data_IF_363272562749
#
_entry.id   IF_363272562749
#
_cell.length_a   1.000
_cell.length_b   1.000
_cell.length_c   1.000
_cell.angle_alpha   90.00
_cell.angle_beta   90.00
_cell.angle_gamma   90.00
#
_symmetry.space_group_name_H-M   'P 1'
#
loop_
_entity.id
_entity.type
_entity.pdbx_description
1 polymer ?
#
# COMPACT_ATOMS: atom_id res chain seq x y z
N UNK A 1 -21.73 -22.12 3.76
CA UNK A 1 -20.91 -20.83 3.75
C UNK A 1 -19.56 -20.30 4.29
N UNK A 2 -19.03 -20.93 3.36
CA UNK A 2 -17.86 -21.07 4.03
C UNK A 2 -16.52 -20.35 3.95
N UNK A 3 -16.72 -19.52 5.05
CA UNK A 3 -15.38 -18.86 5.59
C UNK A 3 -14.33 -19.56 5.95
N UNK A 4 -13.54 -19.45 4.76
CA UNK A 4 -12.01 -19.80 4.91
C UNK A 4 -11.87 -19.35 6.33
N UNK A 5 -11.22 -20.27 6.66
CA UNK A 5 -10.47 -19.59 7.95
C UNK A 5 -8.84 -19.71 7.83
N UNK A 6 -8.83 -18.14 8.01
CA UNK A 6 -7.02 -18.50 7.21
C UNK A 6 -6.23 -19.20 8.25
N UNK A 7 -6.21 -20.21 7.98
CA UNK A 7 -4.71 -21.10 8.54
C UNK A 7 -4.08 -20.20 8.55
N UNK A 8 -3.71 -20.64 10.33
CA UNK A 8 -2.04 -19.95 10.97
C UNK A 8 -1.11 -19.92 10.14
N UNK A 9 -1.21 -18.98 8.87
CA UNK A 9 -0.20 -18.50 8.20
C UNK A 9 0.48 -17.41 8.72
N UNK A 10 1.55 -17.28 9.44
CA UNK A 10 2.21 -15.63 9.33
C UNK A 10 2.56 -15.55 7.97
N UNK A 11 1.73 -14.22 7.43
CA UNK A 11 2.06 -13.67 6.16
C UNK A 11 3.23 -13.04 6.55
N UNK A 12 4.48 -12.83 6.05
CA UNK A 12 5.51 -11.99 6.03
C UNK A 12 5.25 -10.77 5.22
N UNK A 13 4.72 -9.61 5.58
CA UNK A 13 4.75 -8.52 4.68
C UNK A 13 5.98 -7.67 5.32
N UNK A 14 6.26 -6.81 4.16
CA UNK A 14 6.92 -5.63 4.76
C UNK A 14 5.61 -4.26 4.87
N UNK A 15 6.87 -3.24 5.48
CA UNK A 15 5.98 -2.45 6.25
C UNK A 15 6.96 -1.33 5.26
N UNK A 16 5.61 0.08 4.52
CA UNK A 16 6.03 1.33 4.18
C UNK A 16 5.57 2.50 4.94
N UNK A 17 6.11 3.20 5.65
CA UNK A 17 5.57 4.19 6.39
C UNK A 17 6.65 5.48 6.70
N UNK A 18 6.23 6.52 5.27
CA UNK A 18 6.77 7.60 5.19
C UNK A 18 5.78 8.70 4.06
N UNK A 19 6.38 9.93 4.89
CA UNK A 19 5.43 11.18 3.96
C UNK A 19 6.62 11.23 2.90
N UNK A 20 5.94 10.49 1.95
CA UNK A 20 6.75 11.32 0.14
C UNK A 20 6.08 12.44 -0.09
N UNK A 21 7.29 13.84 -0.17
CA UNK A 21 7.08 14.56 -1.32
C UNK A 21 6.28 15.86 -0.11
N UNK A 22 5.78 16.56 -1.22
CA UNK A 22 5.36 17.90 -1.04
C UNK A 22 3.29 17.57 -0.91
N UNK A 23 3.07 15.67 -0.82
CA UNK A 23 1.40 15.56 -1.45
C UNK A 23 0.97 15.79 -2.81
N UNK A 24 1.93 16.12 -3.69
CA UNK A 24 1.29 16.45 -5.07
C UNK A 24 1.27 14.97 -5.73
N UNK A 25 -0.25 14.62 -5.90
CA UNK A 25 -0.22 13.34 -6.69
C UNK A 25 -0.10 13.60 -8.30
N UNK A 26 0.83 13.26 -8.97
CA UNK A 26 1.33 13.23 -10.06
C UNK A 26 0.93 12.56 -11.03
N UNK A 27 0.98 10.95 -10.55
CA UNK A 27 0.82 9.74 -10.96
C UNK A 27 -0.37 8.75 -10.41
N UNK A 28 -0.47 7.77 -10.78
CA UNK A 28 -1.36 6.66 -10.99
C UNK A 28 -1.04 5.34 -10.97
N UNK A 29 -1.49 4.43 -9.54
CA UNK A 29 -1.41 2.74 -9.95
C UNK A 29 -2.76 2.49 -9.71
N UNK A 30 -3.01 1.25 -10.65
CA UNK A 30 -3.96 0.29 -10.63
C UNK A 30 -4.02 -0.59 -9.38
N UNK A 31 -4.78 -1.10 -8.13
CA UNK A 31 -5.39 -1.43 -7.40
C UNK A 31 -6.64 -1.94 -7.18
N UNK A 32 -6.70 -3.79 -7.03
CA UNK A 32 -8.18 -4.16 -7.10
C UNK A 32 -8.80 -3.54 -8.04
N UNK A 33 -8.44 -3.08 -9.59
CA UNK A 33 -8.96 -2.44 -10.66
C UNK A 33 -9.68 -1.04 -10.70
N UNK A 34 -9.10 -0.42 -9.62
CA UNK A 34 -9.21 0.80 -9.20
C UNK A 34 -7.70 2.10 -9.52
N UNK A 35 -7.73 3.05 -9.69
CA UNK A 35 -6.79 3.95 -10.49
C UNK A 35 -6.78 4.84 -9.25
N UNK A 36 -5.45 4.31 -8.60
CA UNK A 36 -5.07 5.32 -7.49
C UNK A 36 -3.98 6.06 -7.43
N UNK A 37 -4.63 7.66 -7.48
CA UNK A 37 -3.54 8.86 -7.17
C UNK A 37 -2.74 9.08 -6.32
N UNK A 38 -1.00 8.94 -6.69
CA UNK A 38 -0.29 8.77 -5.52
C UNK A 38 1.14 9.68 -5.93
N UNK A 39 1.81 10.16 -5.10
CA UNK A 39 2.70 11.12 -5.44
C UNK A 39 4.22 10.48 -5.89
N UNK A 40 4.59 10.95 -7.33
CA UNK A 40 5.66 10.18 -8.02
C UNK A 40 6.61 9.80 -6.87
N UNK A 41 7.51 10.24 -5.82
CA UNK A 41 8.37 9.82 -4.84
C UNK A 41 7.34 8.28 -4.27
N UNK A 42 6.52 8.52 -4.04
CA UNK A 42 5.67 7.03 -3.77
C UNK A 42 5.82 5.87 -5.00
N UNK A 43 5.56 6.31 -6.21
CA UNK A 43 5.81 5.39 -7.01
C UNK A 43 7.18 5.24 -7.36
N UNK A 44 7.98 5.68 -6.82
CA UNK A 44 9.34 5.78 -7.61
C UNK A 44 9.76 4.45 -6.23
N UNK A 45 9.82 4.65 -4.74
CA UNK A 45 9.92 4.21 -3.96
C UNK A 45 9.19 2.54 -3.95
N UNK A 46 8.04 2.24 -4.68
CA UNK A 46 7.12 1.22 -5.20
C UNK A 46 7.89 0.34 -6.62
N UNK A 47 8.70 1.23 -7.78
CA UNK A 47 9.61 0.64 -8.39
C UNK A 47 10.85 0.61 -7.80
N UNK A 48 11.67 0.59 -6.60
CA UNK A 48 12.77 0.27 -5.81
C UNK A 48 12.51 -0.74 -4.62
N UNK A 49 11.23 -1.08 -4.64
CA UNK A 49 10.83 -1.89 -4.03
C UNK A 49 10.27 -3.36 -4.56
N UNK A 50 10.25 -2.76 -6.00
CA UNK A 50 9.64 -4.14 -6.53
C UNK A 50 11.10 -5.03 -7.25
N UNK A 51 10.63 -6.49 -6.42
CA UNK A 51 11.71 -7.33 -7.03
C UNK A 51 11.60 -8.38 -8.39
N UNK A 52 12.19 -8.35 -9.35
CA UNK A 52 11.77 -8.68 -10.65
C UNK A 52 11.78 -10.91 -10.39
N UNK A 53 11.94 -11.03 -9.36
CA UNK A 53 11.81 -12.50 -9.96
C UNK A 53 10.31 -13.08 -8.58
N UNK A 54 10.03 -12.19 -7.88
CA UNK A 54 8.99 -12.82 -6.70
C UNK A 54 7.87 -11.40 -6.85
N UNK A 55 6.92 -11.03 -6.29
CA UNK A 55 5.76 -10.52 -6.00
C UNK A 55 6.10 -9.78 -4.74
N UNK A 56 6.28 -9.18 -4.03
CA UNK A 56 6.23 -8.74 -2.31
C UNK A 56 4.76 -8.30 -2.04
N UNK A 57 4.90 -8.80 -0.70
CA UNK A 57 3.15 -8.22 0.22
C UNK A 57 4.13 -6.96 0.67
N UNK A 58 3.34 -5.77 0.46
CA UNK A 58 3.41 -4.45 1.46
C UNK A 58 2.48 -4.04 1.88
N UNK A 59 2.66 -3.32 3.25
CA UNK A 59 1.38 -2.71 4.00
C UNK A 59 1.92 -1.38 3.82
N UNK A 60 1.22 -0.52 3.21
CA UNK A 60 1.84 1.13 3.20
C UNK A 60 0.23 1.60 3.43
N UNK A 61 0.44 2.83 4.58
CA UNK A 61 -0.17 3.74 5.27
C UNK A 61 -0.80 4.35 4.17
N UNK A 62 -0.55 5.29 3.59
CA UNK A 62 -0.95 5.81 2.71
C UNK A 62 -2.35 5.12 1.78
N UNK A 63 -2.32 3.81 1.49
CA UNK A 63 -3.37 3.17 0.43
C UNK A 63 -4.10 2.30 1.43
N UNK A 64 -3.14 1.56 2.65
CA UNK A 64 -3.75 0.51 3.57
C UNK A 64 -5.24 1.11 4.77
N UNK A 65 -4.39 2.37 5.05
CA UNK A 65 -5.27 3.14 6.00
C UNK A 65 -6.18 4.16 5.22
N UNK A 66 -7.08 4.52 4.92
CA UNK A 66 -8.42 5.46 4.70
C UNK A 66 -7.66 6.46 5.66
N UNK A 67 -6.95 7.33 4.83
CA UNK A 67 -6.54 8.70 5.51
C UNK A 67 -7.58 9.65 4.89
N UNK A 68 -8.96 9.66 4.67
CA UNK A 68 -10.20 10.21 5.33
C UNK A 68 -10.87 10.43 6.53
N UNK A 69 -10.25 9.50 7.34
CA UNK A 69 -10.82 8.80 8.58
C UNK A 69 -9.80 9.17 9.78
N UNK A 70 -10.10 10.38 10.19
CA UNK A 70 -9.40 10.50 11.33
C UNK A 70 -9.31 9.69 12.19
N UNK A 71 -9.77 9.18 12.78
CA UNK A 71 -10.04 7.59 13.68
C UNK A 71 -9.37 6.78 13.44
N UNK A 72 -9.19 6.24 12.03
CA UNK A 72 -8.52 5.19 11.44
C UNK A 72 -6.52 5.86 11.58
N UNK A 73 -6.67 7.09 10.80
CA UNK A 73 -5.37 7.37 10.63
C UNK A 73 -4.23 7.45 11.86
N UNK A 74 -4.92 8.03 12.79
CA UNK A 74 -4.56 8.47 14.40
C UNK A 74 -4.19 7.32 15.34
N UNK A 75 -5.14 6.43 14.87
CA UNK A 75 -5.38 5.22 15.50
C UNK A 75 -3.95 4.37 16.14
#
# INVERSE_FOLDING_TARGET
MFVNKFDDFIVRYDTLSHTWGDGTKSDAIAANGYSLSITKDFLVALQHLRRQDEGILLWVDIICINQKDTDERDA
#
